data_IF_795089727056
#
_entry.id   IF_795089727056
#
_cell.length_a   1.000
_cell.length_b   1.000
_cell.length_c   1.000
_cell.angle_alpha   90.00
_cell.angle_beta   90.00
_cell.angle_gamma   90.00
#
_symmetry.space_group_name_H-M   'P 1'
#
loop_
_entity.id
_entity.type
_entity.pdbx_description
1 polymer ?
#
# COMPACT_ATOMS: atom_id res chain seq x y z
N UNK A 1 -40.14 17.16 47.82
CA UNK A 1 -40.59 16.43 47.19
C UNK A 1 -41.61 17.17 45.67
N UNK A 2 -41.14 15.92 44.75
CA UNK A 2 -41.76 16.33 43.18
C UNK A 2 -39.86 16.80 42.38
N UNK A 3 -38.84 15.52 41.74
CA UNK A 3 -38.48 15.84 40.89
C UNK A 3 -39.18 15.85 39.22
N UNK A 4 -39.33 16.32 38.96
CA UNK A 4 -39.82 16.64 37.39
C UNK A 4 -38.93 15.71 36.43
N UNK A 5 -39.57 14.70 35.38
CA UNK A 5 -38.41 13.72 34.57
C UNK A 5 -37.82 14.51 33.16
N UNK A 6 -36.65 14.65 33.24
CA UNK A 6 -35.80 15.79 31.96
C UNK A 6 -36.21 14.26 30.80
N UNK A 7 -37.14 14.55 29.53
CA UNK A 7 -37.32 13.69 28.42
C UNK A 7 -35.90 13.72 28.29
N UNK A 8 -35.55 12.18 27.74
CA UNK A 8 -33.98 12.20 26.95
C UNK A 8 -34.89 12.09 25.76
N UNK A 9 -34.25 12.50 24.49
CA UNK A 9 -34.09 12.45 23.48
C UNK A 9 -32.65 12.39 22.55
N UNK A 10 -32.48 11.56 21.26
CA UNK A 10 -31.03 10.99 20.92
C UNK A 10 -30.81 11.77 19.77
N UNK A 11 -29.68 11.66 19.32
CA UNK A 11 -28.59 12.08 18.74
C UNK A 11 -27.53 13.07 18.97
N UNK A 12 -26.39 13.38 19.12
CA UNK A 12 -25.60 13.45 17.85
C UNK A 12 -24.36 12.36 18.24
N UNK A 13 -24.61 11.54 17.11
CA UNK A 13 -22.83 10.82 16.85
C UNK A 13 -22.25 11.89 15.71
N UNK A 14 -20.85 12.43 15.94
CA UNK A 14 -19.74 13.01 15.33
C UNK A 14 -19.39 11.95 14.07
N UNK A 15 -19.23 12.89 12.77
CA UNK A 15 -18.87 11.51 11.78
C UNK A 15 -17.53 12.16 12.00
N UNK A 16 -16.55 11.44 12.74
CA UNK A 16 -14.98 12.00 12.70
C UNK A 16 -13.94 11.13 12.04
N UNK A 17 -14.59 9.65 11.65
CA UNK A 17 -13.17 8.61 11.44
C UNK A 17 -13.41 7.58 10.36
N UNK A 18 -14.61 8.21 9.40
CA UNK A 18 -14.60 7.28 7.93
C UNK A 18 -13.96 7.57 7.01
N UNK A 19 -13.10 8.85 6.62
CA UNK A 19 -12.70 9.03 5.45
C UNK A 19 -11.11 8.54 5.17
N UNK A 20 -10.32 8.68 6.27
CA UNK A 20 -8.90 7.69 5.87
C UNK A 20 -8.97 6.17 5.36
N UNK A 21 -9.54 5.26 6.06
CA UNK A 21 -10.47 3.83 5.95
C UNK A 21 -10.70 3.98 4.44
N UNK A 22 -12.09 4.92 4.45
CA UNK A 22 -12.15 4.46 2.92
C UNK A 22 -11.55 4.79 2.01
N UNK A 23 -10.03 5.37 2.12
CA UNK A 23 -9.66 5.96 0.78
C UNK A 23 -8.40 4.62 0.30
N UNK A 24 -8.20 4.14 1.95
CA UNK A 24 -7.18 2.78 1.90
C UNK A 24 -7.93 1.53 0.86
N UNK A 25 -9.43 1.58 1.17
CA UNK A 25 -10.25 0.44 1.04
C UNK A 25 -10.00 0.54 -0.19
N UNK A 26 -10.46 2.09 -0.92
CA UNK A 26 -10.60 2.19 -2.69
C UNK A 26 -9.55 1.93 -3.28
N UNK A 27 -8.06 2.16 -3.03
CA UNK A 27 -7.01 1.69 -3.38
C UNK A 27 -6.66 0.47 -3.82
N UNK A 28 -7.24 -0.30 -2.72
CA UNK A 28 -7.16 -1.77 -2.24
C UNK A 28 -7.97 -2.55 -3.76
N UNK A 29 -9.49 -2.15 -3.15
CA UNK A 29 -11.07 -2.53 -4.03
C UNK A 29 -10.57 -2.25 -5.95
N UNK A 30 -9.76 -0.92 -6.02
CA UNK A 30 -9.04 -0.61 -7.37
C UNK A 30 -8.12 -1.70 -7.86
N UNK A 31 -7.00 -2.40 -7.08
CA UNK A 31 -6.32 -2.98 -7.34
C UNK A 31 -6.35 -4.50 -7.14
N UNK A 32 -7.77 -4.64 -6.62
CA UNK A 32 -8.06 -5.88 -6.78
C UNK A 32 -8.92 -6.46 -8.35
N UNK A 33 -9.57 -5.62 -8.80
CA UNK A 33 -10.43 -5.28 -10.26
C UNK A 33 -9.75 -5.46 -11.28
N UNK A 34 -8.66 -4.74 -11.43
CA UNK A 34 -7.90 -4.90 -12.41
C UNK A 34 -6.63 -6.30 -12.75
N UNK A 35 -6.60 -6.80 -11.73
CA UNK A 35 -6.02 -8.17 -11.76
C UNK A 35 -6.92 -9.47 -12.45
N UNK A 36 -8.53 -8.89 -12.41
CA UNK A 36 -9.57 -10.14 -13.53
C UNK A 36 -8.91 -10.32 -14.99
N UNK A 37 -8.18 -8.47 -15.64
CA UNK A 37 -7.82 -8.44 -16.90
C UNK A 37 -6.81 -9.18 -17.52
N UNK A 38 -5.33 -9.18 -16.23
CA UNK A 38 -4.24 -9.15 -17.01
C UNK A 38 -3.93 -11.24 -17.25
N UNK A 39 -4.79 -11.99 -16.84
CA UNK A 39 -4.58 -13.45 -16.91
C UNK A 39 -4.88 -13.92 -18.58
N UNK A 40 -4.32 -13.62 -19.71
CA UNK A 40 -3.69 -13.64 -21.12
C UNK A 40 -2.02 -13.70 -21.74
N UNK A 41 -0.99 -14.10 -21.07
CA UNK A 41 -0.47 -14.60 -21.51
C UNK A 41 0.80 -15.20 -20.82
N UNK A 42 1.10 -16.73 -20.75
CA UNK A 42 1.64 -16.73 -19.32
C UNK A 42 3.78 -17.17 -20.11
N UNK A 43 4.23 -18.09 -18.62
CA UNK A 43 5.53 -18.74 -19.21
C UNK A 43 6.69 -17.90 -19.37
N UNK A 44 8.25 -18.50 -19.43
CA UNK A 44 8.65 -19.10 -18.40
C UNK A 44 9.88 -18.30 -17.74
N UNK A 45 10.16 -19.27 -17.03
CA UNK A 45 11.36 -19.55 -15.70
C UNK A 45 12.84 -19.02 -16.66
N UNK A 46 13.30 -18.38 -15.05
CA UNK A 46 14.79 -18.57 -14.31
C UNK A 46 16.16 -18.56 -15.08
N UNK A 47 17.03 -16.89 -15.33
CA UNK A 47 18.21 -17.04 -14.95
C UNK A 47 18.63 -15.21 -14.87
N UNK A 48 18.45 -14.82 -14.01
CA UNK A 48 17.83 -13.44 -14.65
C UNK A 48 18.20 -12.57 -13.65
N UNK A 49 19.13 -12.77 -12.48
CA UNK A 49 18.98 -12.00 -11.12
C UNK A 49 20.25 -10.59 -12.11
N UNK A 50 21.05 -10.94 -12.95
CA UNK A 50 21.98 -9.26 -13.40
C UNK A 50 21.73 -9.09 -14.84
N UNK A 51 20.29 -9.62 -15.31
CA UNK A 51 19.83 -9.56 -16.76
C UNK A 51 18.94 -8.85 -16.37
N UNK A 52 17.91 -8.82 -15.23
CA UNK A 52 16.81 -8.38 -14.87
C UNK A 52 17.01 -6.47 -15.12
N UNK A 53 18.33 -6.36 -13.97
CA UNK A 53 18.45 -5.00 -14.08
C UNK A 53 18.62 -4.07 -15.38
N UNK A 54 19.65 -4.32 -15.99
CA UNK A 54 20.07 -4.01 -17.18
C UNK A 54 19.01 -4.05 -18.36
N UNK A 55 17.98 -4.84 -18.05
CA UNK A 55 16.43 -5.17 -19.13
C UNK A 55 15.62 -3.95 -18.52
N UNK A 56 15.76 -3.49 -17.28
CA UNK A 56 14.51 -2.66 -16.78
C UNK A 56 15.37 -1.80 -17.05
N UNK A 57 16.47 -1.30 -17.10
CA UNK A 57 17.13 0.19 -17.43
C UNK A 57 17.06 0.29 -18.90
N UNK A 58 17.38 -0.76 -20.30
CA UNK A 58 17.07 -0.93 -21.40
C UNK A 58 15.27 -0.33 -21.57
N UNK A 59 14.80 -0.86 -20.76
CA UNK A 59 13.18 -1.06 -20.99
C UNK A 59 12.39 0.26 -20.42
N UNK A 60 13.08 1.19 -19.86
CA UNK A 60 12.65 2.14 -19.47
C UNK A 60 11.18 2.14 -19.05
N UNK A 61 11.20 1.76 -17.90
CA UNK A 61 9.70 0.85 -17.28
C UNK A 61 8.40 2.28 -17.00
N UNK A 62 7.57 2.07 -16.76
CA UNK A 62 6.75 2.81 -16.59
C UNK A 62 6.38 2.50 -15.41
N UNK A 63 5.32 4.07 -14.80
CA UNK A 63 5.17 3.66 -13.38
C UNK A 63 3.56 2.82 -13.54
N UNK A 64 2.95 1.48 -13.08
CA UNK A 64 2.48 1.52 -12.71
C UNK A 64 1.13 1.34 -11.99
N UNK A 65 1.50 2.82 -11.06
CA UNK A 65 0.37 2.93 -10.44
C UNK A 65 -0.79 3.81 -11.00
N UNK A 66 -2.06 3.22 -10.45
CA UNK A 66 -3.17 3.41 -11.27
C UNK A 66 -3.58 4.63 -10.78
N UNK A 67 -3.83 5.66 -11.63
CA UNK A 67 -3.94 7.11 -10.71
C UNK A 67 -5.19 6.67 -9.65
N UNK A 68 -5.29 7.70 -8.72
CA UNK A 68 -6.15 7.53 -7.19
C UNK A 68 -7.39 8.08 -7.34
N UNK A 69 -7.86 8.19 -9.10
CA UNK A 69 -8.83 8.92 -9.42
C UNK A 69 -9.44 8.62 -10.44
N UNK A 70 -8.99 7.68 -11.71
CA UNK A 70 -9.65 7.78 -13.37
C UNK A 70 -9.19 6.57 -13.70
N UNK A 71 -8.19 5.39 -12.47
CA UNK A 71 -8.34 4.19 -13.41
C UNK A 71 -7.43 4.05 -14.28
N UNK A 72 -6.82 5.21 -14.87
CA UNK A 72 -6.24 4.74 -15.53
C UNK A 72 -4.15 4.90 -15.04
N UNK A 73 -3.11 3.92 -15.78
CA UNK A 73 -2.34 3.96 -15.36
C UNK A 73 -1.30 5.04 -15.76
N UNK A 74 -0.52 5.61 -14.28
CA UNK A 74 0.30 6.50 -14.50
C UNK A 74 1.05 7.07 -15.60
N UNK A 75 2.20 5.53 -15.84
CA UNK A 75 2.53 6.02 -17.36
C UNK A 75 4.02 6.42 -17.43
N UNK A 76 3.76 7.89 -16.23
CA UNK A 76 5.48 8.20 -16.30
C UNK A 76 6.65 7.41 -15.96
N UNK A 77 7.85 7.78 -16.27
CA UNK A 77 9.13 7.40 -16.61
C UNK A 77 9.12 6.59 -15.22
N UNK A 78 9.25 5.48 -14.37
CA UNK A 78 9.50 5.03 -13.33
C UNK A 78 10.86 5.23 -13.03
N UNK A 79 11.29 4.89 -11.46
CA UNK A 79 12.87 5.37 -10.57
C UNK A 79 12.49 4.44 -9.61
N UNK A 80 11.56 3.63 -9.21
CA UNK A 80 11.84 2.65 -8.24
C UNK A 80 10.62 1.67 -8.74
N UNK A 81 11.13 0.60 -8.21
CA UNK A 81 10.19 -0.47 -7.45
C UNK A 81 9.95 -0.45 -5.92
N UNK A 82 8.61 -0.35 -5.87
CA UNK A 82 8.01 -0.53 -4.18
C UNK A 82 7.31 -2.15 -3.98
N UNK A 83 7.87 -2.36 -3.39
CA UNK A 83 7.12 -3.68 -2.20
C UNK A 83 6.32 -2.87 -0.85
N UNK A 84 5.18 -3.58 -1.23
CA UNK A 84 4.07 -2.30 -0.28
C UNK A 84 2.94 -3.88 0.57
N UNK A 85 3.33 -3.97 1.66
CA UNK A 85 2.51 -4.65 2.44
C UNK A 85 1.05 -4.74 2.85
N UNK A 86 0.43 -5.71 2.04
CA UNK A 86 -0.91 -5.82 2.12
C UNK A 86 -1.53 -6.04 3.65
N UNK A 87 -1.31 -5.03 4.73
CA UNK A 87 -1.66 -5.19 5.79
C UNK A 87 -2.99 -5.88 6.12
N UNK A 88 -3.33 -7.02 7.13
CA UNK A 88 -4.29 -8.20 7.25
C UNK A 88 -5.12 -8.65 6.24
N UNK A 89 -4.11 -8.39 4.94
CA UNK A 89 -4.80 -9.37 3.33
C UNK A 89 -3.99 -9.60 3.00
N UNK A 90 -2.48 -9.99 3.46
CA UNK A 90 -1.54 -10.24 3.05
C UNK A 90 -1.78 -12.08 2.10
N UNK A 91 -2.70 -12.47 2.43
CA UNK A 91 -3.58 -14.03 2.28
C UNK A 91 -3.86 -14.12 0.50
N UNK A 92 -3.96 -12.67 0.49
CA UNK A 92 -4.74 -12.59 -1.18
C UNK A 92 -3.96 -12.89 -2.32
N UNK A 93 -4.67 -13.44 -3.24
CA UNK A 93 -3.88 -13.42 -4.89
C UNK A 93 -3.69 -12.40 -5.37
N UNK A 94 -2.44 -12.52 -5.96
CA UNK A 94 -1.71 -11.61 -6.73
C UNK A 94 -0.58 -10.82 -5.83
N UNK A 95 -0.63 -11.38 -4.80
CA UNK A 95 1.04 -10.75 -4.22
C UNK A 95 2.09 -11.75 -4.20
N UNK A 96 2.77 -10.84 -4.09
CA UNK A 96 4.22 -11.54 -3.51
C UNK A 96 4.23 -13.20 -2.89
N UNK A 97 4.96 -13.81 -2.29
CA UNK A 97 5.30 -14.80 -1.79
C UNK A 97 5.32 -13.91 -0.03
N UNK A 98 6.12 -12.72 0.07
CA UNK A 98 6.18 -12.49 1.36
C UNK A 98 4.71 -11.55 1.73
N UNK A 99 3.52 -11.46 0.43
CA UNK A 99 2.26 -10.68 1.10
C UNK A 99 2.32 -9.29 1.02
N UNK A 100 2.95 -9.06 0.45
CA UNK A 100 3.28 -8.06 -0.22
C UNK A 100 2.65 -7.45 -2.21
N UNK A 101 2.35 -6.33 -2.19
CA UNK A 101 1.95 -5.57 -3.39
C UNK A 101 3.13 -5.01 -3.88
N UNK A 102 3.88 -5.46 -5.60
CA UNK A 102 5.00 -4.84 -5.89
C UNK A 102 4.15 -3.66 -6.84
N UNK A 103 4.64 -2.73 -7.31
CA UNK A 103 4.30 -1.66 -7.59
C UNK A 103 6.17 -1.09 -8.26
N UNK A 104 5.91 -0.47 -9.59
CA UNK A 104 7.07 -0.01 -10.47
C UNK A 104 6.19 1.52 -10.53
N UNK A 105 7.51 2.83 -9.76
CA UNK A 105 6.73 3.79 -9.28
C UNK A 105 7.56 5.24 -10.07
N UNK A 106 6.81 5.64 -10.18
CA UNK A 106 7.37 7.04 -10.68
C UNK A 106 7.74 8.33 -9.74
N UNK A 107 9.19 9.03 -9.31
CA UNK A 107 9.21 9.66 -8.27
C UNK A 107 7.98 10.55 -7.38
N UNK A 108 7.29 11.11 -7.94
CA UNK A 108 5.61 11.30 -7.53
C UNK A 108 5.10 10.73 -7.20
N UNK A 109 4.82 9.59 -7.72
CA UNK A 109 3.67 8.31 -7.10
C UNK A 109 3.97 7.84 -6.09
N UNK A 110 5.92 7.54 -6.05
CA UNK A 110 6.57 7.09 -4.59
C UNK A 110 6.47 8.08 -3.68
N UNK A 111 6.48 9.32 -3.87
CA UNK A 111 6.28 9.99 -2.83
C UNK A 111 4.72 9.97 -2.17
N UNK A 112 3.76 9.91 -2.83
CA UNK A 112 2.82 10.25 -2.52
C UNK A 112 2.57 8.42 -1.39
N UNK A 113 3.32 7.46 -2.09
CA UNK A 113 3.17 6.24 -1.32
C UNK A 113 3.85 6.21 -0.12
N UNK A 114 4.59 6.91 -0.31
CA UNK A 114 5.67 7.17 0.98
C UNK A 114 4.98 7.81 2.17
N UNK A 115 4.43 9.00 1.64
CA UNK A 115 3.33 9.72 2.58
C UNK A 115 1.89 9.27 2.98
N UNK A 116 1.32 8.23 2.35
CA UNK A 116 0.17 7.66 2.27
C UNK A 116 0.22 6.37 3.71
N UNK A 117 1.74 5.70 3.20
CA UNK A 117 1.90 4.54 4.14
C UNK A 117 2.58 5.41 5.35
N UNK A 118 3.92 6.23 5.51
CA UNK A 118 3.91 7.02 6.99
C UNK A 118 2.62 7.42 7.70
N UNK A 119 1.74 8.23 6.98
CA UNK A 119 0.60 8.66 7.75
C UNK A 119 -0.51 7.01 8.27
N UNK A 120 -0.69 6.01 7.71
CA UNK A 120 -0.92 5.09 7.92
C UNK A 120 -0.53 4.30 9.18
N UNK A 121 0.83 4.49 8.92
CA UNK A 121 1.78 3.21 10.10
C UNK A 121 1.60 4.27 11.45
N UNK A 122 1.67 5.83 11.35
CA UNK A 122 1.39 6.85 12.74
C UNK A 122 -0.30 6.33 13.00
N UNK A 123 -0.91 6.71 12.39
CA UNK A 123 -2.65 5.89 12.61
C UNK A 123 -2.28 4.75 13.21
N UNK A 124 -1.85 3.39 12.85
CA UNK A 124 -1.79 2.63 13.32
C UNK A 124 -0.91 2.49 14.70
N UNK A 125 -0.21 3.50 14.60
CA UNK A 125 1.01 2.83 15.90
C UNK A 125 0.01 3.66 17.50
N UNK A 126 -0.86 5.00 17.09
CA UNK A 126 -1.26 5.82 17.86
C UNK A 126 -2.36 4.84 18.51
N UNK A 127 -3.50 4.63 17.92
CA UNK A 127 -4.42 3.52 18.00
C UNK A 127 -4.07 2.14 19.11
N UNK A 128 -2.87 1.86 18.46
CA UNK A 128 -2.27 0.73 19.27
C UNK A 128 -2.17 0.83 20.76
N UNK A 129 -0.83 2.44 20.74
CA UNK A 129 -0.66 2.86 21.99
C UNK A 129 -1.34 3.11 23.04
N UNK A 130 -2.63 3.71 22.63
CA UNK A 130 -3.55 4.11 23.21
C UNK A 130 -4.60 2.80 24.44
N UNK A 131 -4.12 1.67 23.93
CA UNK A 131 -4.46 0.21 24.33
C UNK A 131 -3.11 -0.50 24.80
N UNK A 132 -1.98 -0.07 24.74
CA UNK A 132 -0.84 -0.75 25.33
C UNK A 132 -0.36 -1.92 24.27
N UNK A 133 -0.80 -1.97 23.47
CA UNK A 133 -0.78 -2.73 22.41
C UNK A 133 0.91 -2.61 21.08
N UNK A 134 0.90 -3.85 20.72
CA UNK A 134 1.89 -3.12 18.96
C UNK A 134 1.14 -3.60 17.92
N UNK A 135 1.13 -2.51 17.11
CA UNK A 135 0.29 -2.63 15.26
C UNK A 135 1.15 -4.39 14.98
N UNK A 136 0.22 -5.03 14.57
CA UNK A 136 0.71 -5.89 14.12
C UNK A 136 -0.26 -6.64 13.07
N UNK A 137 0.30 -7.06 11.49
CA UNK A 137 -0.63 -7.49 10.31
C UNK A 137 -1.61 -8.85 11.52
N UNK A 138 -2.93 -9.12 10.93
CA UNK A 138 -3.89 -9.71 11.82
C UNK A 138 -3.17 -11.10 11.00
N UNK A 139 -2.90 -10.79 9.71
CA UNK A 139 -3.03 -11.96 8.93
C UNK A 139 -1.66 -12.94 9.24
N UNK A 140 -0.86 -12.18 9.29
CA UNK A 140 0.82 -13.10 9.37
C UNK A 140 1.59 -12.70 10.38
N UNK A 141 0.90 -12.13 11.31
CA UNK A 141 1.55 -11.23 12.69
C UNK A 141 2.88 -10.12 12.37
N UNK A 142 2.91 -9.57 11.01
CA UNK A 142 4.28 -8.82 10.36
C UNK A 142 4.14 -7.74 11.70
N UNK A 143 5.16 -6.94 12.06
CA UNK A 143 5.07 -5.60 12.81
C UNK A 143 4.68 -4.49 11.61
N UNK A 144 4.00 -3.52 12.00
CA UNK A 144 2.86 -2.96 10.86
C UNK A 144 3.33 -1.44 11.94
N UNK A 145 4.49 -1.02 12.78
CA UNK A 145 4.35 0.14 13.72
C UNK A 145 5.23 0.84 13.08
N UNK A 146 6.24 0.23 11.99
CA UNK A 146 7.02 1.47 11.63
C UNK A 146 7.02 1.23 10.12
N UNK A 147 7.66 2.31 9.03
CA UNK A 147 7.51 2.24 7.86
C UNK A 147 7.88 1.16 7.14
N UNK A 148 9.01 0.81 7.70
CA UNK A 148 10.28 -0.21 6.52
C UNK A 148 10.01 -1.20 7.11
N UNK A 149 8.86 -1.29 8.10
CA UNK A 149 8.09 -2.82 7.90
C UNK A 149 7.05 -3.32 7.36
N UNK A 150 6.57 -2.32 6.66
CA UNK A 150 5.61 -2.19 5.15
C UNK A 150 5.49 -1.94 4.15
N UNK A 151 6.74 -1.00 3.82
CA UNK A 151 7.32 -0.47 2.53
C UNK A 151 9.04 -0.57 2.54
N UNK A 152 9.13 -1.15 1.53
CA UNK A 152 10.74 -1.52 1.08
C UNK A 152 10.64 -0.48 -0.54
N UNK A 153 11.67 0.16 -1.20
CA UNK A 153 11.36 0.49 -2.02
C UNK A 153 13.34 0.49 -2.43
N UNK A 154 13.29 0.20 -3.87
CA UNK A 154 14.59 -0.18 -4.59
C UNK A 154 14.24 0.52 -5.63
N UNK A 155 15.35 1.67 -5.93
CA UNK A 155 15.52 2.78 -6.90
C UNK A 155 16.04 1.88 -8.06
N UNK A 156 15.34 2.12 -9.23
CA UNK A 156 16.21 1.70 -10.92
C UNK A 156 16.49 2.42 -11.12
N UNK A 157 18.22 1.77 -11.78
CA UNK A 157 19.51 2.61 -12.52
C UNK A 157 20.39 3.20 -11.22
N UNK A 158 20.24 3.68 -9.92
CA UNK A 158 20.70 4.21 -9.07
C UNK A 158 22.19 3.77 -8.28
N UNK A 159 21.45 2.54 -8.18
CA UNK A 159 22.76 1.39 -7.33
C UNK A 159 23.87 0.83 -8.49
N UNK A 160 25.32 0.88 -8.28
CA UNK A 160 26.72 0.49 -8.75
C UNK A 160 27.37 1.20 -9.89
N UNK A 161 26.85 2.49 -10.01
CA UNK A 161 28.33 3.45 -10.57
C UNK A 161 29.37 3.66 -9.41
N UNK A 162 29.27 2.36 -8.46
CA UNK A 162 30.29 2.55 -6.96
C UNK A 162 30.70 1.43 -6.41
N UNK A 163 31.64 0.51 -7.31
CA UNK A 163 32.12 -0.70 -7.65
C UNK A 163 33.36 -0.88 -8.30
#
# INVERSE_FOLDING_TARGET
>A
MKRRPSQRSPAEYGPGTGRSSRLLQRIWDAAALARRWAHRNGDDAVDAALGIEQQLNTLRPICTAQGLSSGETCGAPAVAVAEIHAVDGCDQVGLNTDGDLVEVLCEVCLEMVRWAMATYVDDKREMASRRGASPVCATCGRPTGYLRSILAVRPIGAEWLAL
#
